data_IF_123406468351
#
_entry.id   IF_123406468351
#
_cell.length_a   1.000
_cell.length_b   1.000
_cell.length_c   1.000
_cell.angle_alpha   90.00
_cell.angle_beta   90.00
_cell.angle_gamma   90.00
#
_symmetry.space_group_name_H-M   'P 1'
#
loop_
_entity.id
_entity.type
_entity.pdbx_description
1 polymer ?
#
# COMPACT_ATOMS: atom_id res chain seq x y z
N UNK A 1 62.23 45.08 -3.28
CA UNK A 1 61.31 44.20 -2.13
C UNK A 1 60.64 42.86 -3.19
N UNK A 2 60.82 41.99 -3.31
CA UNK A 2 60.13 40.62 -3.86
C UNK A 2 60.14 39.56 -2.64
N UNK A 3 58.61 39.81 -1.79
CA UNK A 3 59.10 39.10 -0.90
C UNK A 3 58.87 37.21 -1.08
N UNK A 4 59.81 36.15 -1.12
CA UNK A 4 60.40 35.25 -1.45
C UNK A 4 58.76 34.09 -0.05
N UNK A 5 58.26 34.09 -1.12
CA UNK A 5 56.89 33.17 -0.41
C UNK A 5 57.18 32.05 0.53
N UNK A 6 56.43 31.77 1.59
CA UNK A 6 56.98 30.99 3.06
C UNK A 6 55.16 29.76 2.63
N UNK A 7 55.17 29.96 1.53
CA UNK A 7 53.75 29.15 1.40
C UNK A 7 54.51 27.72 0.72
N UNK A 8 55.33 27.35 -0.02
CA UNK A 8 55.92 26.31 -0.54
C UNK A 8 55.99 24.98 0.15
N UNK A 9 56.98 25.40 1.24
CA UNK A 9 57.74 24.76 2.14
C UNK A 9 56.62 24.08 3.14
N UNK A 10 55.49 24.89 3.47
CA UNK A 10 54.93 24.66 4.58
C UNK A 10 53.71 23.41 4.05
N UNK A 11 53.39 23.78 2.78
CA UNK A 11 52.64 22.58 1.86
C UNK A 11 53.10 21.60 1.63
N UNK A 12 54.49 21.29 1.66
CA UNK A 12 55.30 20.11 1.66
C UNK A 12 55.22 19.23 2.85
N UNK A 13 55.66 20.11 4.13
CA UNK A 13 55.99 19.50 5.33
C UNK A 13 54.22 19.21 5.76
N UNK A 14 53.42 19.65 5.10
CA UNK A 14 51.70 19.45 5.70
C UNK A 14 51.62 17.84 5.14
N UNK A 15 51.74 17.81 4.11
CA UNK A 15 51.78 16.59 2.92
C UNK A 15 52.56 15.46 3.39
N UNK A 16 54.12 15.51 3.74
CA UNK A 16 54.64 14.58 4.39
C UNK A 16 54.28 13.84 6.07
N UNK A 17 53.65 14.59 6.32
CA UNK A 17 53.25 14.31 7.90
C UNK A 17 51.80 13.36 7.64
N UNK A 18 51.35 14.04 6.76
CA UNK A 18 50.00 13.25 6.09
C UNK A 18 50.19 11.89 5.50
N UNK A 19 51.46 11.89 4.79
CA UNK A 19 51.59 10.59 4.15
C UNK A 19 52.00 9.73 5.39
N UNK A 20 52.82 9.71 6.42
CA UNK A 20 53.43 9.68 7.66
C UNK A 20 52.30 8.98 8.55
N UNK A 21 51.14 9.80 8.50
CA UNK A 21 50.07 9.29 9.43
C UNK A 21 49.39 8.42 8.90
N UNK A 22 49.29 8.43 7.64
CA UNK A 22 48.48 7.48 6.71
C UNK A 22 48.96 5.75 6.24
N UNK A 23 50.45 5.96 6.60
CA UNK A 23 51.38 4.88 6.47
C UNK A 23 51.10 4.02 7.85
N UNK A 24 51.19 5.29 9.08
CA UNK A 24 51.10 4.79 10.64
C UNK A 24 50.06 4.05 11.00
N UNK A 25 48.69 4.66 10.29
CA UNK A 25 47.37 4.02 10.56
C UNK A 25 47.27 2.88 9.83
N UNK A 26 47.77 2.45 8.35
CA UNK A 26 47.96 1.04 7.24
C UNK A 26 48.51 0.33 8.34
N UNK A 27 49.68 0.37 8.82
CA UNK A 27 50.44 -0.82 9.80
C UNK A 27 50.10 -0.78 10.76
N UNK A 28 48.88 0.12 11.52
CA UNK A 28 48.04 -0.29 12.32
C UNK A 28 46.58 -0.84 12.17
N UNK A 29 46.61 -1.47 11.00
CA UNK A 29 45.43 -1.69 10.52
C UNK A 29 44.76 -3.16 10.85
N UNK A 30 44.07 -2.72 12.18
CA UNK A 30 42.77 -3.15 12.69
C UNK A 30 41.98 -3.78 11.53
N UNK A 31 41.45 -4.81 10.91
CA UNK A 31 40.84 -5.20 9.67
C UNK A 31 39.57 -4.94 10.25
N UNK A 32 39.05 -3.15 9.71
CA UNK A 32 37.69 -3.23 9.51
C UNK A 32 37.21 -4.04 8.46
N UNK A 33 36.44 -4.99 8.64
CA UNK A 33 35.65 -6.44 7.99
C UNK A 33 34.73 -4.92 8.21
N UNK A 34 34.20 -4.53 6.84
CA UNK A 34 32.77 -4.23 6.50
C UNK A 34 32.15 -5.37 6.76
N UNK A 35 31.33 -5.60 7.61
CA UNK A 35 30.02 -6.09 8.01
C UNK A 35 29.54 -6.52 6.54
N UNK A 36 29.22 -7.37 5.93
CA UNK A 36 27.91 -7.12 4.42
C UNK A 36 26.98 -8.18 5.45
N UNK A 37 25.95 -7.75 4.91
CA UNK A 37 24.30 -8.34 5.01
C UNK A 37 24.00 -8.80 3.74
N UNK A 38 22.89 -10.11 4.06
CA UNK A 38 21.95 -10.00 2.42
C UNK A 38 20.64 -9.92 2.21
N UNK A 39 20.55 -9.01 1.72
CA UNK A 39 18.54 -8.88 0.88
C UNK A 39 18.03 -9.45 0.74
N UNK A 40 17.02 -9.94 1.69
CA UNK A 40 16.21 -11.40 0.62
C UNK A 40 15.19 -10.63 -0.25
N UNK A 41 14.86 -9.72 -0.38
CA UNK A 41 14.10 -8.71 -1.95
C UNK A 41 15.32 -9.33 -3.12
N UNK A 42 15.90 -8.52 -2.67
CA UNK A 42 17.06 -8.67 -4.41
C UNK A 42 18.57 -9.69 -4.40
N UNK A 43 18.43 -10.66 -3.04
CA UNK A 43 19.47 -11.30 -2.78
C UNK A 43 20.70 -11.15 -2.71
N UNK A 44 20.96 -9.75 -2.62
CA UNK A 44 22.82 -9.27 -3.20
C UNK A 44 23.20 -9.30 -1.29
N UNK A 45 23.83 -9.27 -1.25
CA UNK A 45 25.18 -8.89 -0.41
C UNK A 45 25.25 -7.33 -0.46
N UNK A 46 24.84 -6.27 0.86
CA UNK A 46 25.19 -5.14 0.88
C UNK A 46 25.61 -4.73 1.81
N UNK A 47 26.42 -3.61 2.04
CA UNK A 47 27.47 -3.52 3.18
C UNK A 47 25.97 -2.92 4.23
N UNK A 48 26.58 -3.20 5.37
CA UNK A 48 25.81 -2.70 7.10
C UNK A 48 25.33 -1.36 7.09
N UNK A 49 26.21 -0.70 6.29
CA UNK A 49 25.39 0.81 6.20
C UNK A 49 24.51 1.27 4.76
N UNK A 50 24.06 0.00 4.25
CA UNK A 50 22.68 -0.16 3.23
C UNK A 50 22.00 -0.90 3.63
N UNK A 51 21.88 -1.13 4.77
CA UNK A 51 20.69 -2.00 5.54
C UNK A 51 19.94 -1.34 6.53
N UNK A 52 18.64 -1.35 6.12
CA UNK A 52 17.92 -0.83 7.18
C UNK A 52 17.50 -2.27 8.32
N UNK A 53 17.06 -1.84 9.30
CA UNK A 53 16.78 -3.25 10.41
C UNK A 53 15.71 -2.03 11.12
N UNK A 54 14.51 -3.41 10.82
CA UNK A 54 13.27 -2.84 11.85
C UNK A 54 13.61 -3.42 13.24
N UNK A 55 13.44 -2.15 14.52
CA UNK A 55 13.69 -2.66 15.47
C UNK A 55 12.83 -3.54 16.21
N UNK A 56 11.48 -3.53 16.05
CA UNK A 56 10.50 -4.76 16.53
C UNK A 56 10.65 -6.02 15.97
N UNK A 57 10.75 -6.15 14.76
CA UNK A 57 11.15 -7.60 14.21
C UNK A 57 12.26 -7.95 14.00
N UNK A 58 13.38 -7.47 14.05
CA UNK A 58 14.86 -7.41 13.52
C UNK A 58 15.18 -7.83 11.75
N UNK A 59 13.85 -7.74 11.18
CA UNK A 59 14.40 -7.75 9.60
C UNK A 59 15.13 -6.93 9.20
N UNK A 60 15.70 -6.98 8.14
CA UNK A 60 16.68 -6.52 7.38
C UNK A 60 17.05 -6.44 5.98
N UNK A 61 16.67 -5.31 5.14
CA UNK A 61 16.27 -4.81 3.70
C UNK A 61 17.51 -3.90 3.08
N UNK A 62 17.86 -3.82 2.34
CA UNK A 62 18.54 -3.05 1.89
C UNK A 62 17.89 -1.55 1.89
N UNK A 63 18.61 -0.49 1.19
CA UNK A 63 17.65 0.79 0.74
C UNK A 63 17.26 1.03 -0.40
N UNK A 64 17.78 0.09 -1.25
CA UNK A 64 17.15 0.46 -2.77
C UNK A 64 16.08 -0.23 -2.37
N UNK A 65 15.78 -1.85 -2.09
CA UNK A 65 14.49 -2.58 -2.19
C UNK A 65 13.53 -1.67 -1.21
N UNK A 66 14.21 -1.19 0.00
CA UNK A 66 12.67 -0.95 0.79
C UNK A 66 12.25 0.29 0.33
N UNK A 67 12.96 1.29 -0.10
CA UNK A 67 12.68 2.40 -1.25
C UNK A 67 11.28 2.35 -1.91
N UNK A 68 11.76 0.98 -3.08
CA UNK A 68 10.79 0.59 -4.27
C UNK A 68 9.85 -0.16 -3.33
N UNK A 69 9.90 -0.78 -2.34
CA UNK A 69 8.48 -1.26 -2.11
C UNK A 69 7.80 -0.40 -1.04
N UNK A 70 8.49 0.59 -0.43
CA UNK A 70 7.48 2.02 -0.09
C UNK A 70 6.57 2.75 -1.12
N UNK A 71 7.58 2.82 -2.37
CA UNK A 71 6.77 3.57 -3.62
C UNK A 71 5.77 2.53 -4.19
N UNK A 72 6.11 1.04 -4.08
CA UNK A 72 4.62 0.43 -4.93
C UNK A 72 3.33 0.66 -3.40
N UNK A 73 3.79 0.14 -2.29
CA UNK A 73 2.74 0.37 -1.55
C UNK A 73 2.24 1.93 -1.38
N UNK A 74 2.78 2.91 -1.52
CA UNK A 74 1.74 3.98 -1.76
C UNK A 74 1.19 4.50 -2.47
N UNK A 75 1.89 3.68 -3.64
CA UNK A 75 0.63 3.44 -5.31
C UNK A 75 -0.08 2.94 -5.10
N UNK A 76 0.06 1.64 -3.87
CA UNK A 76 -1.01 0.78 -3.98
C UNK A 76 -2.10 0.96 -3.40
N UNK A 77 -2.06 2.79 -2.59
CA UNK A 77 -2.75 3.39 -1.68
C UNK A 77 -2.35 2.32 -0.13
N UNK A 78 -1.71 1.28 0.20
CA UNK A 78 -1.40 1.27 1.61
C UNK A 78 -0.93 1.64 2.27
N UNK A 79 -0.99 1.58 3.76
CA UNK A 79 0.46 1.81 4.36
C UNK A 79 1.70 0.82 4.58
N UNK A 80 2.93 1.48 4.00
CA UNK A 80 3.94 0.54 4.66
C UNK A 80 4.64 0.12 5.64
N UNK A 81 4.78 -0.87 5.46
CA UNK A 81 5.28 -1.97 6.92
C UNK A 81 6.38 -3.02 6.11
N UNK A 82 6.58 -3.42 7.56
CA UNK A 82 7.77 -4.94 7.27
C UNK A 82 7.65 -5.72 5.76
N UNK A 83 8.40 -5.44 4.70
CA UNK A 83 8.08 -6.55 4.07
C UNK A 83 7.97 -8.44 3.85
N UNK A 84 8.35 -8.52 5.67
CA UNK A 84 8.42 -10.09 5.94
C UNK A 84 6.80 -10.47 5.78
N UNK A 85 6.72 -11.44 5.37
CA UNK A 85 5.42 -12.29 5.15
C UNK A 85 4.88 -12.39 6.67
N UNK A 86 3.44 -11.69 6.82
CA UNK A 86 3.03 -12.21 8.21
C UNK A 86 3.54 -11.16 9.24
N UNK A 87 3.94 -9.88 9.17
CA UNK A 87 5.14 -9.35 9.75
C UNK A 87 3.95 -7.85 9.76
N UNK A 88 3.45 -7.66 11.21
CA UNK A 88 2.90 -6.25 11.22
C UNK A 88 3.58 -4.88 11.36
N UNK A 89 5.52 -5.21 11.82
CA UNK A 89 6.13 -4.32 12.38
C UNK A 89 6.28 -2.97 11.38
N UNK A 90 5.87 -1.79 12.02
CA UNK A 90 5.43 -0.80 11.37
C UNK A 90 6.25 0.15 11.34
N UNK A 91 6.07 1.00 9.91
CA UNK A 91 7.82 1.97 8.90
C UNK A 91 6.98 4.05 9.38
N UNK A 92 7.98 3.93 10.01
CA UNK A 92 7.66 5.46 9.97
C UNK A 92 8.65 6.49 8.99
N UNK A 93 8.02 7.85 8.58
CA UNK A 93 8.95 8.13 7.47
C UNK A 93 10.21 8.42 8.35
N UNK A 94 10.29 8.99 9.64
CA UNK A 94 11.35 9.51 10.67
C UNK A 94 12.74 8.38 10.71
N UNK A 95 11.88 7.18 10.27
CA UNK A 95 13.06 6.03 10.21
C UNK A 95 13.92 5.71 8.75
N UNK A 96 12.89 6.74 8.14
CA UNK A 96 13.47 6.43 6.20
C UNK A 96 14.50 7.52 6.06
N UNK A 97 14.58 8.18 6.44
CA UNK A 97 15.17 9.40 6.06
C UNK A 97 16.67 9.09 5.10
N UNK A 98 17.28 8.53 5.96
CA UNK A 98 18.38 8.31 5.70
C UNK A 98 18.77 7.37 4.30
N UNK A 99 17.72 6.97 3.20
CA UNK A 99 17.30 6.75 2.09
C UNK A 99 16.38 6.75 1.17
N UNK A 100 15.15 7.57 2.10
CA UNK A 100 14.35 8.45 1.22
C UNK A 100 14.59 9.54 0.64
N UNK A 101 14.63 9.60 -0.84
CA UNK A 101 14.39 11.14 -1.22
C UNK A 101 13.87 11.89 -0.72
N UNK A 102 13.82 13.17 -0.52
CA UNK A 102 12.33 14.25 0.10
C UNK A 102 11.28 14.40 -0.52
N UNK A 103 10.80 14.01 -2.31
CA UNK A 103 10.08 14.26 -2.34
C UNK A 103 9.08 13.05 -2.11
N UNK A 104 9.76 11.14 -1.81
CA UNK A 104 9.20 10.46 -1.50
C UNK A 104 8.26 10.39 0.21
N UNK A 105 9.31 10.86 0.74
CA UNK A 105 9.23 11.11 2.46
C UNK A 105 7.94 12.35 2.19
N UNK A 106 7.79 13.32 1.98
CA UNK A 106 6.72 13.67 1.77
C UNK A 106 5.52 13.07 1.24
N UNK A 107 5.55 12.91 0.17
CA UNK A 107 4.32 12.04 -0.04
C UNK A 107 4.17 10.52 1.22
N UNK A 108 4.91 9.98 1.67
CA UNK A 108 4.71 9.12 2.85
C UNK A 108 4.30 9.69 4.00
N UNK A 109 4.83 11.04 4.68
CA UNK A 109 4.24 11.51 5.27
C UNK A 109 2.96 12.09 5.32
N UNK A 110 2.21 12.50 3.95
CA UNK A 110 1.12 12.96 3.79
C UNK A 110 0.03 11.67 3.93
N UNK A 111 0.38 10.63 3.00
CA UNK A 111 -0.55 9.35 2.97
C UNK A 111 -0.63 8.62 4.43
N UNK A 112 0.62 9.14 4.97
CA UNK A 112 -0.08 8.57 7.07
C UNK A 112 -0.82 9.34 7.37
N UNK A 113 -0.98 11.20 7.34
CA UNK A 113 -1.90 12.27 7.75
C UNK A 113 -3.40 11.52 6.95
N UNK A 114 -3.23 11.26 5.81
CA UNK A 114 -4.44 10.43 4.90
C UNK A 114 -4.98 9.47 5.50
N UNK A 115 -3.84 8.40 5.89
CA UNK A 115 -4.46 7.34 6.48
C UNK A 115 -4.90 7.11 8.02
N UNK A 116 -4.78 8.57 8.67
CA UNK A 116 -5.37 8.95 9.82
C UNK A 116 -6.42 8.93 9.85
N UNK A 117 -7.10 8.09 10.72
CA UNK A 117 -8.96 8.10 10.29
C UNK A 117 -9.76 9.48 10.83
N UNK A 118 -8.73 10.62 11.08
CA UNK A 118 -9.18 11.64 11.68
C UNK A 118 -9.08 12.74 10.30
N UNK A 119 -8.78 12.59 8.90
CA UNK A 119 -8.26 12.69 7.66
C UNK A 119 -9.18 12.91 6.81
N UNK A 120 -10.31 14.06 5.77
CA UNK A 120 -10.99 13.35 4.60
C UNK A 120 -10.53 14.34 3.59
N UNK A 121 -10.92 13.78 2.33
CA UNK A 121 -10.34 14.81 1.29
C UNK A 121 -11.91 14.96 0.75
N UNK A 122 -11.82 16.03 -0.35
CA UNK A 122 -13.44 16.89 -1.30
C UNK A 122 -12.93 15.58 -2.19
N UNK A 123 -14.37 15.16 -2.54
CA UNK A 123 -14.54 13.95 -3.53
C UNK A 123 -14.67 13.91 -4.88
N UNK A 124 -15.04 15.70 -4.88
CA UNK A 124 -14.73 16.02 -6.50
C UNK A 124 -14.04 16.15 -7.24
N UNK A 125 -13.96 16.19 -8.40
CA UNK A 125 -12.81 16.04 -9.39
C UNK A 125 -12.09 17.28 -9.20
N UNK A 126 -12.86 18.86 -9.04
CA UNK A 126 -12.02 19.84 -9.18
C UNK A 126 -11.69 20.38 -8.09
N UNK A 127 -11.94 19.79 -7.20
CA UNK A 127 -11.48 19.98 -5.81
C UNK A 127 -10.89 19.06 -4.83
N UNK A 128 -9.53 19.26 -4.53
CA UNK A 128 -8.68 18.22 -3.64
C UNK A 128 -8.29 19.02 -2.41
N UNK A 129 -9.14 19.75 -1.42
CA UNK A 129 -9.18 20.39 -0.33
C UNK A 129 -8.93 18.75 0.83
N UNK A 130 -7.91 18.96 1.69
CA UNK A 130 -8.09 17.87 2.86
C UNK A 130 -8.72 18.89 4.15
N UNK A 131 -9.16 18.07 4.99
CA UNK A 131 -10.20 18.69 6.10
C UNK A 131 -10.09 17.71 6.88
N UNK A 132 -9.93 17.81 8.23
CA UNK A 132 -10.20 17.25 9.26
C UNK A 132 -11.20 16.84 10.13
N UNK A 133 -12.31 15.63 10.57
CA UNK A 133 -13.50 15.04 11.17
C UNK A 133 -13.17 15.79 12.24
N UNK A 134 -12.24 16.47 12.88
CA UNK A 134 -12.66 16.82 14.40
C UNK A 134 -12.89 18.37 14.03
N UNK A 135 -12.73 19.45 13.19
CA UNK A 135 -12.82 20.53 12.92
C UNK A 135 -13.89 21.39 11.98
N UNK A 136 -15.04 20.49 11.45
CA UNK A 136 -15.86 20.71 10.29
C UNK A 136 -16.89 20.88 11.24
N UNK A 137 -17.94 21.90 10.84
CA UNK A 137 -19.40 21.91 11.40
C UNK A 137 -20.29 20.68 10.84
N UNK A 138 -19.93 19.85 11.54
CA UNK A 138 -21.15 18.59 11.29
C UNK A 138 -22.79 19.61 10.94
N UNK A 139 -22.93 19.64 9.96
CA UNK A 139 -24.39 19.45 9.54
C UNK A 139 -25.47 19.04 9.82
N UNK A 140 -26.40 19.13 10.51
CA UNK A 140 -27.14 18.25 11.12
C UNK A 140 -26.80 16.91 12.12
N UNK A 141 -27.46 15.80 12.80
CA UNK A 141 -26.77 14.72 13.38
C UNK A 141 -26.60 13.47 12.39
N UNK A 142 -26.05 14.22 11.38
CA UNK A 142 -25.83 13.39 9.82
C UNK A 142 -24.17 13.37 9.90
N UNK A 143 -23.71 12.46 9.39
CA UNK A 143 -21.99 12.14 9.04
C UNK A 143 -21.76 13.17 7.89
N UNK A 144 -22.23 14.45 7.19
CA UNK A 144 -21.60 14.69 6.65
C UNK A 144 -21.11 16.12 6.79
N UNK A 145 -20.03 16.74 6.15
CA UNK A 145 -18.93 17.89 5.99
C UNK A 145 -18.87 18.61 5.05
N UNK A 146 -18.94 19.69 5.07
CA UNK A 146 -19.06 21.04 4.22
C UNK A 146 -17.26 21.54 3.77
N UNK A 147 -16.95 21.19 2.78
CA UNK A 147 -15.67 21.63 1.99
C UNK A 147 -15.12 22.90 2.32
N UNK A 148 -14.31 23.21 2.93
CA UNK A 148 -13.63 24.20 3.08
C UNK A 148 -13.44 25.33 1.80
N UNK A 149 -13.06 24.89 1.06
CA UNK A 149 -12.63 25.22 -0.18
C UNK A 149 -13.56 25.74 -0.98
N UNK A 150 -14.64 24.67 -1.71
CA UNK A 150 -15.33 24.63 -2.41
C UNK A 150 -16.71 24.00 -2.13
N UNK A 151 -16.99 24.53 -0.79
CA UNK A 151 -18.38 24.66 0.19
C UNK A 151 -19.39 23.49 -0.06
N UNK A 152 -18.77 22.38 -1.23
CA UNK A 152 -20.02 21.10 -1.07
C UNK A 152 -19.98 19.95 -0.11
N UNK A 153 -21.08 19.75 -0.31
CA UNK A 153 -20.78 18.86 0.90
C UNK A 153 -20.28 17.67 0.50
N UNK A 154 -19.89 16.13 1.49
CA UNK A 154 -19.57 14.97 1.49
C UNK A 154 -19.94 14.02 2.14
N UNK A 155 -19.68 12.71 2.44
CA UNK A 155 -20.43 11.98 3.51
C UNK A 155 -18.65 11.88 4.31
N UNK A 156 -18.66 11.91 5.44
CA UNK A 156 -17.58 11.56 6.20
C UNK A 156 -17.32 9.93 6.13
N UNK A 157 -17.84 8.95 6.10
CA UNK A 157 -18.15 7.57 6.64
C UNK A 157 -17.81 7.38 4.87
N UNK A 158 -18.82 7.35 4.41
CA UNK A 158 -18.71 6.75 2.66
C UNK A 158 -17.55 7.35 2.00
N UNK A 159 -17.20 8.81 2.21
CA UNK A 159 -15.97 9.07 1.48
C UNK A 159 -16.06 9.86 -0.06
N UNK A 160 -17.50 10.20 -0.14
CA UNK A 160 -18.39 10.70 -1.92
C UNK A 160 -18.73 11.91 -1.65
N UNK A 161 -19.44 12.29 -2.59
CA UNK A 161 -20.28 13.34 -2.66
C UNK A 161 -21.46 12.93 -1.62
N UNK A 162 -21.97 14.26 -0.77
CA UNK A 162 -23.65 13.90 -0.16
C UNK A 162 -24.84 13.33 -0.64
N UNK A 163 -24.99 12.15 0.36
CA UNK A 163 -26.05 11.45 -0.58
C UNK A 163 -27.23 11.81 -0.05
N UNK A 164 -28.03 12.82 -0.11
CA UNK A 164 -29.04 12.96 0.92
C UNK A 164 -30.31 12.08 0.73
N UNK A 165 -30.98 12.02 2.05
CA UNK A 165 -32.53 10.70 1.93
C UNK A 165 -32.04 9.66 1.85
N UNK A 166 -30.87 9.09 2.26
CA UNK A 166 -30.50 7.93 1.90
C UNK A 166 -29.33 7.64 2.98
N UNK A 167 -29.58 6.25 3.67
CA UNK A 167 -28.02 6.42 4.55
C UNK A 167 -26.66 5.60 4.20
N UNK A 168 -25.71 5.65 4.53
CA UNK A 168 -24.56 5.15 3.38
C UNK A 168 -24.61 3.91 3.19
N UNK A 169 -25.60 2.71 4.00
CA UNK A 169 -25.50 1.30 3.34
C UNK A 169 -26.68 1.06 1.83
N UNK A 170 -27.30 2.11 2.11
CA UNK A 170 -28.42 2.00 0.61
C UNK A 170 -27.71 2.77 -0.07
N UNK A 171 -26.63 4.10 0.21
CA UNK A 171 -25.99 4.66 -0.86
C UNK A 171 -25.00 3.76 -1.45
N UNK A 172 -24.46 2.75 -0.28
CA UNK A 172 -22.86 1.70 -1.23
C UNK A 172 -24.01 1.01 -2.17
N UNK A 173 -25.15 0.15 -1.58
CA UNK A 173 -25.86 -0.94 -2.90
C UNK A 173 -26.06 -0.01 -3.91
N UNK A 174 -26.43 1.33 -3.83
CA UNK A 174 -26.74 2.07 -4.95
C UNK A 174 -25.95 2.98 -5.91
N UNK A 175 -24.62 2.80 -5.61
CA UNK A 175 -23.23 3.31 -6.45
C UNK A 175 -23.43 2.82 -7.94
N UNK A 176 -22.99 3.39 -8.41
CA UNK A 176 -22.58 2.95 -10.12
C UNK A 176 -21.46 2.06 -9.90
N UNK A 177 -20.78 1.61 -9.38
CA UNK A 177 -19.95 0.63 -9.27
C UNK A 177 -20.61 -0.46 -8.47
N UNK A 178 -21.40 -0.74 -7.36
CA UNK A 178 -22.32 -1.84 -6.89
C UNK A 178 -23.01 -2.12 -7.95
N UNK A 179 -23.81 -1.26 -8.80
CA UNK A 179 -24.65 -1.69 -10.32
C UNK A 179 -23.60 -2.00 -11.18
N UNK A 180 -22.23 -1.55 -11.76
CA UNK A 180 -21.62 -2.35 -12.43
C UNK A 180 -20.89 -3.57 -12.19
N UNK A 181 -20.80 -3.87 -10.85
CA UNK A 181 -20.42 -4.89 -9.96
C UNK A 181 -21.83 -5.97 -10.09
N UNK A 182 -22.94 -5.55 -10.23
CA UNK A 182 -23.61 -6.57 -10.22
C UNK A 182 -24.03 -7.03 -11.84
N UNK A 183 -24.02 -6.04 -12.60
CA UNK A 183 -24.22 -6.35 -13.90
C UNK A 183 -22.96 -7.31 -14.57
N UNK A 184 -21.75 -7.38 -14.10
CA UNK A 184 -20.38 -7.66 -14.43
C UNK A 184 -20.38 -9.30 -13.36
N UNK A 185 -21.14 -9.33 -12.62
CA UNK A 185 -21.16 -10.43 -11.51
C UNK A 185 -20.19 -10.59 -10.38
N UNK A 186 -19.44 -9.28 -10.45
CA UNK A 186 -18.41 -9.30 -9.36
C UNK A 186 -18.91 -9.36 -7.66
N UNK A 187 -18.08 -9.54 -7.11
CA UNK A 187 -18.61 -9.21 -5.63
C UNK A 187 -17.74 -9.08 -4.81
N UNK A 188 -17.87 -7.77 -3.58
CA UNK A 188 -17.00 -7.62 -2.71
C UNK A 188 -17.02 -8.46 -1.66
N UNK A 189 -15.54 -8.36 -1.32
CA UNK A 189 -15.19 -9.06 -0.02
C UNK A 189 -16.06 -7.89 1.19
N UNK A 190 -16.81 -9.20 2.01
CA UNK A 190 -17.48 -8.02 3.44
C UNK A 190 -16.10 -7.70 4.11
N UNK A 191 -15.08 -8.40 3.79
CA UNK A 191 -13.90 -8.26 5.53
C UNK A 191 -12.90 -7.34 4.90
N UNK A 192 -12.56 -6.92 3.49
CA UNK A 192 -11.58 -6.04 3.48
C UNK A 192 -12.06 -5.09 1.86
N UNK A 193 -13.25 -5.50 1.82
CA UNK A 193 -13.78 -4.45 0.61
C UNK A 193 -13.40 -4.73 -0.68
N UNK A 194 -12.57 -5.78 -1.33
CA UNK A 194 -11.60 -5.72 -2.26
C UNK A 194 -12.88 -6.58 -3.38
N UNK A 195 -13.14 -5.69 -4.56
CA UNK A 195 -13.80 -6.73 -5.71
C UNK A 195 -13.01 -7.81 -6.23
N UNK A 196 -13.68 -8.90 -6.12
CA UNK A 196 -13.38 -10.13 -7.01
C UNK A 196 -14.53 -10.15 -8.11
N UNK A 197 -13.70 -10.81 -9.01
CA UNK A 197 -14.52 -11.57 -10.35
C UNK A 197 -14.31 -13.20 -10.09
N UNK A 198 -15.17 -13.76 -10.59
CA UNK A 198 -15.07 -15.39 -10.68
C UNK A 198 -14.64 -15.37 -12.16
N UNK A 199 -13.79 -16.01 -12.35
CA UNK A 199 -13.15 -16.63 -14.24
C UNK A 199 -14.15 -17.38 -14.21
N UNK A 200 -14.18 -18.11 -13.42
CA UNK A 200 -14.85 -19.98 -13.47
C UNK A 200 -15.26 -20.65 -12.41
N UNK A 201 -16.18 -21.73 -12.35
CA UNK A 201 -15.91 -22.95 -11.36
C UNK A 201 -17.05 -22.90 -10.22
N UNK A 202 -16.05 -23.27 -9.14
CA UNK A 202 -16.60 -23.34 -7.85
C UNK A 202 -17.33 -22.09 -7.21
N UNK A 203 -18.80 -22.06 -6.89
CA UNK A 203 -18.89 -20.99 -5.91
C UNK A 203 -18.44 -20.43 -4.27
N UNK A 204 -17.25 -21.40 -3.96
CA UNK A 204 -16.52 -21.40 -2.89
C UNK A 204 -15.90 -20.31 -3.24
N UNK A 205 -15.42 -19.12 -2.78
CA UNK A 205 -14.38 -18.49 -2.97
C UNK A 205 -13.63 -17.90 -1.49
N UNK A 206 -11.89 -17.78 -2.16
CA UNK A 206 -10.73 -16.93 -1.35
C UNK A 206 -10.91 -15.87 -1.82
N UNK A 207 -10.74 -15.09 -0.87
CA UNK A 207 -10.50 -13.80 -0.79
C UNK A 207 -8.42 -13.48 -0.49
N UNK A 208 -7.92 -12.85 -1.00
CA UNK A 208 -6.41 -12.43 -0.79
C UNK A 208 -6.21 -11.91 0.54
N UNK A 209 -6.77 -12.13 1.46
CA UNK A 209 -7.21 -11.44 2.91
C UNK A 209 -7.30 -12.63 3.50
N UNK A 210 -7.61 -13.63 3.04
CA UNK A 210 -7.70 -15.25 3.61
C UNK A 210 -9.12 -15.48 4.38
N UNK A 211 -10.50 -14.69 3.85
CA UNK A 211 -11.63 -14.70 4.17
C UNK A 211 -12.20 -15.92 3.20
N UNK A 212 -13.15 -16.97 3.11
CA UNK A 212 -13.82 -17.56 2.44
C UNK A 212 -15.52 -17.22 2.41
N UNK A 213 -15.61 -16.91 1.42
CA UNK A 213 -17.20 -16.76 0.87
C UNK A 213 -17.79 -17.18 -0.36
N UNK A 214 -19.37 -17.52 0.04
CA UNK A 214 -19.65 -17.73 -0.96
C UNK A 214 -20.13 -16.71 -2.45
N UNK A 215 -19.50 -16.59 -3.40
CA UNK A 215 -19.99 -15.80 -4.57
C UNK A 215 -21.30 -15.87 -5.27
N UNK A 216 -22.21 -16.57 -4.83
CA UNK A 216 -23.82 -16.54 -5.27
C UNK A 216 -24.57 -15.36 -4.19
N UNK A 217 -24.20 -15.49 -3.06
CA UNK A 217 -24.49 -14.76 -2.21
C UNK A 217 -23.61 -13.58 -0.88
N UNK A 218 -22.07 -13.93 -1.31
CA UNK A 218 -21.48 -12.89 -0.69
C UNK A 218 -21.22 -13.41 1.24
N UNK A 219 -22.15 -13.96 1.36
CA UNK A 219 -22.08 -14.59 2.58
C UNK A 219 -20.51 -15.65 2.92
N UNK A 220 -20.22 -15.76 4.38
CA UNK A 220 -18.78 -17.00 4.67
C UNK A 220 -19.66 -17.71 4.04
N UNK A 221 -19.13 -19.04 3.85
CA UNK A 221 -19.28 -20.41 3.31
C UNK A 221 -19.72 -21.20 4.50
N UNK A 222 -20.04 -20.54 6.02
CA UNK A 222 -20.63 -21.25 6.96
C UNK A 222 -21.51 -20.73 6.99
N UNK A 223 -22.23 -20.02 6.87
CA UNK A 223 -23.61 -18.68 6.98
C UNK A 223 -24.33 -19.21 5.86
N UNK A 224 -24.03 -19.86 4.43
CA UNK A 224 -24.37 -20.06 3.07
C UNK A 224 -25.47 -20.97 3.27
N UNK A 225 -26.91 -20.94 2.64
CA UNK A 225 -27.85 -21.76 2.30
C UNK A 225 -28.46 -22.03 0.77
N UNK A 226 -27.15 -21.67 0.25
CA UNK A 226 -27.02 -21.80 -1.15
C UNK A 226 -26.50 -23.42 -1.89
N UNK A 227 -27.90 -23.82 -2.35
CA UNK A 227 -27.88 -25.14 -2.86
C UNK A 227 -26.29 -25.61 -3.54
N UNK A 228 -25.14 -26.20 -3.52
CA UNK A 228 -24.39 -26.80 -4.01
C UNK A 228 -24.57 -27.63 -5.21
N UNK A 229 -24.78 -27.03 -6.33
CA UNK A 229 -25.03 -27.64 -7.81
C UNK A 229 -23.18 -28.43 -7.78
N UNK A 230 -23.00 -29.34 -7.49
CA UNK A 230 -22.10 -30.45 -7.59
C UNK A 230 -21.95 -31.45 -8.67
N UNK A 231 -21.93 -31.16 -9.74
CA UNK A 231 -21.50 -32.06 -10.68
C UNK A 231 -22.31 -33.29 -11.47
N UNK A 232 -22.28 -33.57 -12.87
CA UNK A 232 -22.97 -34.48 -13.45
C UNK A 232 -22.67 -35.69 -13.51
N UNK A 233 -24.04 -35.90 -13.82
CA UNK A 233 -23.80 -37.87 -14.03
C UNK A 233 -23.96 -37.62 -15.55
N UNK A 234 -23.21 -38.33 -16.23
CA UNK A 234 -23.43 -39.26 -17.82
C UNK A 234 -24.49 -39.97 -17.88
N UNK A 235 -25.38 -39.66 -18.53
CA UNK A 235 -26.51 -40.71 -19.06
C UNK A 235 -26.02 -40.50 -20.99
N UNK A 236 -25.63 -41.41 -21.01
CA UNK A 236 -25.94 -41.62 -22.68
C UNK A 236 -27.02 -42.91 -22.47
N UNK A 237 -28.11 -42.02 -23.43
CA UNK A 237 -28.87 -43.28 -23.98
C UNK A 237 -29.68 -42.40 -25.39
N UNK A 238 -29.72 -42.53 -26.02
CA UNK A 238 -30.05 -42.67 -27.28
C UNK A 238 -31.48 -42.64 -27.66
N UNK A 239 -32.38 -41.87 -28.09
CA UNK A 239 -33.07 -42.02 -29.32
C UNK A 239 -33.82 -41.49 -29.93
N UNK A 240 -33.88 -41.33 -31.44
CA UNK A 240 -34.26 -40.49 -32.30
C UNK A 240 -35.72 -40.13 -32.06
N UNK A 241 -36.29 -38.54 -32.54
CA UNK A 241 -37.22 -38.55 -33.92
C UNK A 241 -36.88 -37.35 -34.53
N UNK A 242 -36.90 -37.04 -35.21
CA UNK A 242 -36.81 -35.79 -36.20
C UNK A 242 -38.43 -35.35 -36.11
N UNK A 243 -38.66 -34.09 -36.15
CA UNK A 243 -39.85 -33.47 -37.00
C UNK A 243 -39.59 -32.19 -37.55
N UNK A 244 -39.80 -32.41 -38.34
CA UNK A 244 -40.10 -30.51 -39.11
C UNK A 244 -41.28 -30.35 -38.88
N UNK A 245 -41.88 -29.21 -39.16
CA UNK A 245 -43.22 -28.12 -40.04
C UNK A 245 -42.16 -26.75 -39.51
N UNK A 246 -42.39 -26.41 -40.99
CA UNK A 246 -42.44 -24.90 -41.39
C UNK A 246 -43.73 -24.15 -41.06
N UNK A 247 -43.87 -22.95 -39.84
CA UNK A 247 -44.24 -21.84 -40.96
C UNK A 247 -44.03 -20.25 -40.16
#
# INVERSE_FOLDING_TARGET
MKKKGIHGEFITLITSDYNDIAERLTRAGTMVRNATDMCPICMDNKSTGEMFEFRECQHRYCYGCLTKFIESKLADSSVPACPHDGCESTLMPQDCQKFLGYKLMEIFKQFLEIADDNVVYCPYQDCSEIMMKTKTLKHHSTNSIRCTHCSRFLCIDCRVPWHEGMSCGDYEQSSDIHLLAGKHGWRWCKECKQMMERTDGCSKMACSCGSVFCYRCGERCKDCHCESSSEGSHNTETDDEANDNEF
#
